data_IF_227766874683
#
_entry.id   IF_227766874683
#
_cell.length_a   1.000
_cell.length_b   1.000
_cell.length_c   1.000
_cell.angle_alpha   90.00
_cell.angle_beta   90.00
_cell.angle_gamma   90.00
#
_symmetry.space_group_name_H-M   'P 1'
#
loop_
_entity.id
_entity.type
_entity.pdbx_description
1 polymer ?
#
# COMPACT_ATOMS: atom_id res chain seq x y z
N UNK A 1 6.47 16.22 -10.93
CA UNK A 1 7.26 14.75 -11.85
C UNK A 1 6.52 13.69 -10.74
N UNK A 2 5.86 12.37 -11.18
CA UNK A 2 4.93 11.76 -10.72
C UNK A 2 5.93 10.98 -9.76
N UNK A 3 6.00 10.19 -8.97
CA UNK A 3 6.38 9.62 -7.89
C UNK A 3 5.84 8.12 -7.98
N UNK A 4 6.83 7.06 -7.45
CA UNK A 4 6.37 6.12 -7.48
C UNK A 4 6.44 5.13 -6.36
N UNK A 5 5.96 4.34 -5.58
CA UNK A 5 6.63 3.65 -4.34
C UNK A 5 5.78 2.52 -4.28
N UNK A 6 7.06 1.37 -3.07
CA UNK A 6 6.06 0.23 -2.76
C UNK A 6 5.80 0.60 -1.49
N UNK A 7 4.56 -0.28 -1.13
CA UNK A 7 3.92 -0.04 0.38
C UNK A 7 3.56 -1.37 0.95
N UNK A 8 5.11 -1.56 1.96
CA UNK A 8 4.83 -2.64 2.41
C UNK A 8 4.17 -3.08 3.80
N UNK A 9 2.74 -4.10 3.52
CA UNK A 9 1.98 -4.20 4.52
C UNK A 9 2.01 -5.13 5.30
N UNK A 10 1.77 -4.89 6.82
CA UNK A 10 1.52 -6.27 8.03
C UNK A 10 0.14 -6.13 7.85
N UNK A 11 -0.70 -7.17 8.23
CA UNK A 11 -1.92 -7.55 8.70
C UNK A 11 -1.97 -8.21 9.23
N UNK A 12 -3.10 -8.11 10.25
CA UNK A 12 -3.63 -9.08 10.95
C UNK A 12 -4.37 -10.75 10.48
N UNK A 13 -3.92 -11.69 11.21
CA UNK A 13 -3.98 -13.01 10.98
C UNK A 13 -5.50 -13.40 9.67
N UNK A 14 -5.32 -13.79 8.61
CA UNK A 14 -6.48 -14.08 7.39
C UNK A 14 -7.06 -12.89 6.85
N UNK A 15 -6.12 -11.91 7.14
CA UNK A 15 -7.17 -10.91 6.50
C UNK A 15 -6.22 -10.06 5.34
N UNK A 16 -4.92 -10.67 5.21
CA UNK A 16 -4.34 -10.35 3.98
C UNK A 16 -4.93 -10.38 2.24
N UNK A 17 -5.79 -11.18 1.85
CA UNK A 17 -6.11 -11.25 0.68
C UNK A 17 -7.29 -9.99 0.80
N UNK A 18 -8.25 -10.05 1.89
CA UNK A 18 -9.23 -8.38 1.97
C UNK A 18 -8.60 -7.51 1.99
N UNK A 19 -7.05 -7.21 2.62
CA UNK A 19 -6.56 -6.33 2.77
C UNK A 19 -6.10 -5.57 0.80
N UNK A 20 -5.69 -6.69 0.53
CA UNK A 20 -4.88 -6.53 -1.08
C UNK A 20 -6.19 -6.34 -1.52
N UNK A 21 -6.81 -6.66 -2.02
CA UNK A 21 -8.28 -6.27 -2.50
C UNK A 21 -9.00 -5.02 -2.73
N UNK A 22 -8.99 -4.68 -1.16
CA UNK A 22 -9.93 -3.11 -0.81
C UNK A 22 -8.30 -2.33 -1.14
N UNK A 23 -7.01 -2.53 -1.11
CA UNK A 23 -5.88 -1.74 -1.45
C UNK A 23 -6.65 -1.38 -2.68
N UNK A 24 -6.44 -2.11 -3.55
CA UNK A 24 -6.50 -2.26 -4.95
C UNK A 24 -7.24 -1.38 -5.70
N UNK A 25 -8.69 -0.83 -5.18
CA UNK A 25 -9.84 -0.18 -5.33
C UNK A 25 -9.63 1.84 -5.15
N UNK A 26 -7.42 2.08 -4.24
CA UNK A 26 -7.45 3.14 -3.67
C UNK A 26 -6.71 3.71 -5.15
N UNK A 27 -7.38 4.89 -5.61
CA UNK A 27 -6.40 5.73 -6.66
C UNK A 27 -5.76 6.15 -6.10
N UNK A 28 -4.91 5.57 -7.61
CA UNK A 28 -3.09 5.80 -7.06
C UNK A 28 -2.30 4.54 -7.12
N UNK A 29 -3.21 3.34 -6.52
CA UNK A 29 -2.57 2.08 -6.26
C UNK A 29 -3.04 1.36 -7.81
N UNK A 30 -1.20 0.95 -8.60
CA UNK A 30 -1.50 0.39 -9.85
C UNK A 30 -1.41 -0.99 -9.19
N UNK A 31 -0.54 -1.91 -8.45
CA UNK A 31 -0.85 -3.56 -7.93
C UNK A 31 -0.83 -3.86 -6.36
N UNK A 32 -1.81 -4.35 -6.30
CA UNK A 32 -1.93 -5.07 -5.14
C UNK A 32 -2.15 -6.85 -4.60
N UNK A 33 -1.21 -6.91 -4.00
CA UNK A 33 -1.14 -8.59 -3.94
C UNK A 33 -0.62 -8.77 -2.78
N UNK A 34 -1.54 -9.77 -2.22
CA UNK A 34 -1.40 -10.97 -0.99
C UNK A 34 0.35 -11.71 -1.24
N UNK A 35 1.20 -11.82 -0.28
CA UNK A 35 2.34 -12.28 -0.92
C UNK A 35 2.70 -13.25 0.32
N UNK A 36 3.86 -14.17 0.14
CA UNK A 36 4.42 -14.63 1.79
C UNK A 36 5.33 -13.91 1.49
N UNK A 37 6.04 -14.27 3.02
CA UNK A 37 7.30 -14.00 3.63
C UNK A 37 6.79 -12.98 4.51
N UNK A 38 8.01 -11.76 5.22
CA UNK A 38 8.03 -10.84 6.17
C UNK A 38 6.76 -9.95 5.88
N UNK A 39 6.41 -9.39 4.90
CA UNK A 39 4.91 -8.79 4.29
C UNK A 39 3.88 -9.39 4.14
N UNK A 40 2.27 -9.38 4.60
CA UNK A 40 1.82 -10.21 4.16
C UNK A 40 0.74 -9.42 2.95
N UNK A 41 1.37 -7.64 2.50
CA UNK A 41 0.92 -7.50 0.75
C UNK A 41 1.73 -5.82 0.85
N UNK A 42 2.14 -5.92 -0.53
CA UNK A 42 2.92 -5.49 -1.31
C UNK A 42 2.35 -4.50 -2.33
N UNK A 43 2.14 -3.64 -1.80
CA UNK A 43 0.96 -2.41 -3.02
C UNK A 43 2.54 -1.64 -4.23
N UNK A 44 2.19 -1.49 -4.93
CA UNK A 44 2.73 -0.66 -5.99
C UNK A 44 1.78 0.47 -6.18
N UNK A 45 2.21 1.90 -5.98
CA UNK A 45 1.26 3.06 -5.58
C UNK A 45 2.39 3.78 -6.96
N UNK A 46 0.86 4.89 -7.42
CA UNK A 46 1.89 6.30 -8.26
C UNK A 46 1.12 7.51 -7.79
N UNK A 47 1.79 8.80 -7.61
CA UNK A 47 1.18 10.02 -7.09
C UNK A 47 2.31 10.87 -7.74
N UNK A 48 1.42 12.20 -7.89
CA UNK A 48 1.85 12.92 -8.37
C UNK A 48 2.98 13.84 -7.55
N UNK A 49 2.83 13.79 -6.61
CA UNK A 49 3.75 14.41 -5.69
C UNK A 49 4.22 13.81 -4.23
N UNK A 50 5.10 13.74 -3.89
CA UNK A 50 5.07 13.27 -1.93
C UNK A 50 3.73 13.65 -0.69
N UNK A 51 2.89 14.35 -1.59
CA UNK A 51 2.34 15.23 -0.48
C UNK A 51 0.94 14.35 -0.29
N UNK A 52 0.74 13.48 -1.73
CA UNK A 52 -0.27 12.61 -2.35
C UNK A 52 -0.12 11.32 -1.89
N UNK A 53 1.00 11.10 -2.05
CA UNK A 53 1.44 9.86 -1.72
C UNK A 53 1.47 9.62 0.09
N UNK A 54 2.02 10.41 0.78
CA UNK A 54 1.22 10.31 2.51
C UNK A 54 0.51 10.62 2.59
N UNK A 55 -0.13 11.47 2.61
CA UNK A 55 -1.44 12.50 2.21
C UNK A 55 -2.62 11.49 2.58
N UNK A 56 -2.85 11.35 0.98
CA UNK A 56 -4.07 10.19 0.57
C UNK A 56 -3.48 9.09 0.40
N UNK A 57 -2.68 8.26 -0.12
CA UNK A 57 -2.55 6.94 -0.41
C UNK A 57 -2.54 6.18 0.57
N UNK A 58 -1.25 6.52 1.67
CA UNK A 58 -1.06 5.95 2.45
C UNK A 58 -1.37 6.03 3.72
N UNK A 59 -2.23 7.26 3.91
CA UNK A 59 -3.21 7.57 5.03
C UNK A 59 -4.75 6.04 4.11
N UNK A 60 -5.21 6.50 3.64
CA UNK A 60 -6.10 5.05 3.28
C UNK A 60 -5.80 3.91 3.54
N UNK A 61 -4.26 3.46 3.08
CA UNK A 61 -4.38 2.16 3.21
C UNK A 61 -3.94 1.74 5.06
N UNK A 62 -3.60 2.55 5.51
CA UNK A 62 -3.19 2.62 6.98
C UNK A 62 -5.18 2.58 7.50
N UNK A 63 -5.68 3.28 6.72
CA UNK A 63 -7.31 3.18 7.26
C UNK A 63 -8.28 2.04 7.32
N UNK A 64 -7.38 1.08 6.27
CA UNK A 64 -7.97 -0.19 5.48
C UNK A 64 -8.03 -1.24 6.86
N UNK A 65 -9.30 -1.97 7.24
CA UNK A 65 -9.41 -3.03 8.35
C UNK A 65 -8.42 -4.35 8.15
N UNK A 66 -7.93 -4.43 8.89
CA UNK A 66 -6.80 -5.50 9.09
C UNK A 66 -5.10 -5.46 8.38
N UNK A 67 -4.98 -3.58 8.72
CA UNK A 67 -3.91 -3.48 8.72
C UNK A 67 -3.28 -3.02 10.00
N UNK A 68 -2.26 -3.80 10.20
CA UNK A 68 -1.33 -3.35 11.63
C UNK A 68 -0.37 -2.42 11.16
N UNK A 69 0.10 -2.72 10.25
CA UNK A 69 1.41 -1.76 10.00
C UNK A 69 1.82 -1.91 8.45
N UNK A 70 2.42 -0.35 7.99
CA UNK A 70 2.55 -0.02 6.80
C UNK A 70 4.61 0.47 6.70
N UNK A 71 4.73 -0.35 5.36
CA UNK A 71 6.40 0.59 5.21
C UNK A 71 6.78 0.90 3.95
N UNK A 72 6.32 2.59 3.76
CA UNK A 72 6.59 3.04 2.29
C UNK A 72 7.81 3.13 1.59
N UNK A 73 8.27 2.35 0.86
CA UNK A 73 9.38 2.71 -0.27
C UNK A 73 9.60 3.61 -1.41
N UNK A 74 9.86 4.80 -1.32
CA UNK A 74 9.90 5.44 -2.80
C UNK A 74 10.67 5.21 -3.67
N UNK A 75 10.43 5.11 -4.90
CA UNK A 75 11.20 4.44 -5.85
C UNK A 75 12.45 5.67 -6.11
N UNK A 76 13.81 5.31 -6.27
CA UNK A 76 14.82 6.52 -6.30
C UNK A 76 15.15 6.52 -7.72
N UNK A 77 14.87 5.59 -8.44
CA UNK A 77 15.10 5.29 -10.11
C UNK A 77 14.67 5.33 -11.23
#
# INVERSE_FOLDING_TARGET
MPISAYVFIECTAGAARDVAKEASKIQGVKRSNATTGPYDVIVLVEAPDINVLGDFIVTKIQGLSGVLRTQTNVIVD
#
